data_IF_123852748787
#
_entry.id   IF_123852748787
#
_cell.length_a   1.000
_cell.length_b   1.000
_cell.length_c   1.000
_cell.angle_alpha   90.00
_cell.angle_beta   90.00
_cell.angle_gamma   90.00
#
_symmetry.space_group_name_H-M   'P 1'
#
loop_
_entity.id
_entity.type
_entity.pdbx_description
1 polymer ?
#
# COMPACT_ATOMS: atom_id res chain seq x y z
N UNK A 1 -18.83 6.64 -32.19
CA UNK A 1 -20.42 6.57 -31.51
C UNK A 1 -20.59 4.92 -31.14
N UNK A 2 -19.41 3.93 -31.76
CA UNK A 2 -18.96 2.92 -31.74
C UNK A 2 -18.20 2.67 -29.97
N UNK A 3 -17.53 3.17 -29.47
CA UNK A 3 -17.32 2.91 -27.83
C UNK A 3 -18.64 2.87 -27.10
N UNK A 4 -19.55 3.26 -27.10
CA UNK A 4 -20.86 3.39 -26.15
C UNK A 4 -21.06 1.76 -26.27
N UNK A 5 -21.40 1.32 -27.36
CA UNK A 5 -22.18 -0.23 -27.82
C UNK A 5 -21.12 -0.92 -27.33
N UNK A 6 -19.76 -1.02 -27.36
CA UNK A 6 -18.80 -1.70 -26.83
C UNK A 6 -18.89 -1.93 -24.91
N UNK A 7 -19.42 -1.01 -24.35
CA UNK A 7 -19.57 -0.42 -22.68
C UNK A 7 -21.13 -1.48 -22.29
N UNK A 8 -21.81 -1.56 -23.33
CA UNK A 8 -23.45 -2.25 -23.26
C UNK A 8 -23.33 -3.90 -22.70
N UNK A 9 -22.03 -4.07 -23.65
CA UNK A 9 -21.55 -5.79 -23.78
C UNK A 9 -20.95 -6.24 -22.87
N UNK A 10 -19.99 -5.60 -21.38
CA UNK A 10 -19.45 -5.92 -20.44
C UNK A 10 -20.36 -6.57 -19.71
N UNK A 11 -20.13 -7.64 -19.26
CA UNK A 11 -20.93 -8.67 -18.00
C UNK A 11 -20.43 -7.77 -17.01
N UNK A 12 -21.23 -7.29 -16.21
CA UNK A 12 -20.44 -6.83 -14.54
C UNK A 12 -19.97 -8.07 -14.00
N UNK A 13 -18.85 -8.50 -14.05
CA UNK A 13 -17.91 -9.44 -13.36
C UNK A 13 -16.82 -9.30 -12.25
N UNK A 14 -16.63 -9.75 -11.17
CA UNK A 14 -15.86 -9.17 -10.68
C UNK A 14 -14.01 -8.70 -10.80
N UNK A 15 -14.09 -7.53 -10.52
CA UNK A 15 -12.31 -7.06 -10.85
C UNK A 15 -11.23 -7.51 -10.50
N UNK A 16 -11.15 -8.96 -11.15
CA UNK A 16 -9.65 -9.21 -10.61
C UNK A 16 -8.50 -8.68 -11.60
N UNK A 17 -7.48 -9.09 -10.94
CA UNK A 17 -6.07 -8.77 -11.49
C UNK A 17 -5.50 -8.38 -12.63
N UNK A 18 -5.99 -9.43 -13.16
CA UNK A 18 -5.69 -10.16 -14.27
C UNK A 18 -6.20 -8.94 -15.58
N UNK A 19 -7.43 -8.60 -15.22
CA UNK A 19 -8.04 -7.90 -16.74
C UNK A 19 -7.64 -6.29 -16.58
N UNK A 20 -7.34 -5.50 -15.39
CA UNK A 20 -6.85 -4.44 -15.68
C UNK A 20 -5.41 -4.03 -16.42
N UNK A 21 -4.65 -5.50 -16.04
CA UNK A 21 -3.06 -5.83 -17.16
C UNK A 21 -3.59 -6.00 -18.66
N UNK A 22 -4.83 -7.02 -18.61
CA UNK A 22 -5.16 -7.13 -20.21
C UNK A 22 -5.99 -5.88 -20.60
N UNK A 23 -6.74 -5.16 -19.94
CA UNK A 23 -7.43 -3.92 -20.30
C UNK A 23 -6.28 -2.74 -20.93
N UNK A 24 -5.20 -2.40 -19.86
CA UNK A 24 -4.12 -1.42 -20.49
C UNK A 24 -3.47 -1.45 -21.50
N UNK A 25 -2.98 -3.32 -21.25
CA UNK A 25 -2.27 -3.87 -22.46
C UNK A 25 -2.90 -3.73 -23.90
N UNK A 26 -4.56 -4.38 -23.94
CA UNK A 26 -5.48 -4.13 -25.38
C UNK A 26 -5.60 -2.58 -25.53
N UNK A 27 -5.80 -1.79 -24.77
CA UNK A 27 -6.09 -0.35 -24.66
C UNK A 27 -4.63 0.56 -25.62
N UNK A 28 -3.66 -0.28 -24.86
CA UNK A 28 -2.31 -0.02 -25.76
C UNK A 28 -1.81 -0.55 -26.66
N UNK A 29 -2.38 -1.42 -27.18
CA UNK A 29 -2.37 -2.41 -28.76
C UNK A 29 -3.03 -2.22 -30.03
N UNK A 30 -3.38 -1.25 -29.72
CA UNK A 30 -4.74 -0.73 -30.55
C UNK A 30 -4.30 1.16 -30.46
N UNK A 31 -3.30 1.77 -30.97
CA UNK A 31 -3.22 3.27 -30.97
C UNK A 31 -3.38 3.67 -32.42
N UNK A 32 -4.84 3.69 -32.75
CA UNK A 32 -5.31 4.15 -34.37
C UNK A 32 -4.31 5.49 -34.39
N UNK A 33 -3.27 5.13 -34.68
CA UNK A 33 -2.35 5.86 -35.91
C UNK A 33 -2.88 7.67 -35.52
N UNK A 34 -1.73 8.47 -35.73
CA UNK A 34 -1.07 9.92 -36.49
C UNK A 34 0.00 9.70 -36.18
N UNK A 35 0.57 10.56 -37.33
CA UNK A 35 1.67 9.95 -37.97
C UNK A 35 3.11 11.53 -37.81
N UNK A 36 2.84 11.48 -36.27
CA UNK A 36 3.92 11.78 -35.74
C UNK A 36 5.03 11.00 -34.94
N UNK A 37 5.86 10.00 -35.37
CA UNK A 37 6.64 9.09 -35.15
C UNK A 37 7.97 9.00 -34.19
N UNK A 38 8.28 10.56 -33.25
CA UNK A 38 9.11 10.90 -32.46
C UNK A 38 8.70 11.04 -31.13
N UNK A 39 7.44 10.85 -31.02
CA UNK A 39 6.61 10.82 -29.61
C UNK A 39 6.75 9.72 -28.75
N UNK A 40 7.06 8.50 -29.27
CA UNK A 40 6.67 7.17 -28.79
C UNK A 40 8.17 6.40 -28.17
N UNK A 41 9.01 6.71 -28.28
CA UNK A 41 10.12 6.25 -27.64
C UNK A 41 10.45 7.01 -26.23
N UNK A 42 10.05 7.84 -25.34
CA UNK A 42 9.99 8.08 -24.34
C UNK A 42 8.91 7.00 -23.24
N UNK A 43 7.61 6.62 -23.94
CA UNK A 43 6.60 5.96 -23.61
C UNK A 43 7.12 4.61 -23.59
N UNK A 44 7.14 4.27 -24.36
CA UNK A 44 8.09 2.82 -24.49
C UNK A 44 9.29 2.55 -23.41
N UNK A 45 9.79 3.40 -23.35
CA UNK A 45 11.13 3.01 -22.66
C UNK A 45 10.78 3.23 -21.16
N UNK A 46 9.57 4.47 -20.79
CA UNK A 46 9.29 4.10 -19.66
C UNK A 46 8.22 2.87 -18.96
N UNK A 47 7.07 2.65 -20.08
CA UNK A 47 6.87 0.96 -19.97
C UNK A 47 7.20 -0.08 -19.42
N UNK A 48 8.83 -0.12 -19.94
CA UNK A 48 9.67 -1.21 -20.04
C UNK A 48 10.34 -1.13 -18.74
N UNK A 49 10.69 0.37 -18.23
CA UNK A 49 11.22 0.60 -16.61
C UNK A 49 10.40 0.12 -16.32
N UNK A 50 8.90 0.72 -15.94
CA UNK A 50 8.05 0.25 -15.00
C UNK A 50 7.59 -1.31 -15.05
N UNK A 51 7.76 -1.83 -15.71
CA UNK A 51 7.46 -3.11 -15.87
C UNK A 51 9.05 -4.25 -15.42
N UNK A 52 9.75 -3.24 -15.29
CA UNK A 52 11.15 -3.85 -14.62
C UNK A 52 11.19 -3.54 -12.68
N UNK A 53 10.58 -2.34 -12.29
CA UNK A 53 10.24 -1.81 -11.22
C UNK A 53 9.34 -2.59 -10.60
N UNK A 54 9.50 -3.52 -10.18
CA UNK A 54 8.50 -4.74 -9.48
C UNK A 54 8.09 -3.50 -8.06
N UNK A 55 8.31 -2.74 -8.15
CA UNK A 55 7.51 -1.66 -7.12
C UNK A 55 6.16 -1.31 -6.65
N UNK A 56 5.84 -1.77 -5.17
CA UNK A 56 4.42 -1.73 -4.87
C UNK A 56 3.53 -0.22 -4.96
N UNK A 57 2.34 0.01 -5.29
CA UNK A 57 1.31 1.04 -5.56
C UNK A 57 2.12 2.17 -4.37
N UNK A 58 1.55 1.85 -3.07
CA UNK A 58 2.02 2.37 -1.65
C UNK A 58 3.13 2.79 -1.43
N UNK A 59 4.32 2.26 -2.44
CA UNK A 59 5.59 3.22 -1.90
C UNK A 59 5.83 4.12 -2.69
N UNK A 60 4.93 4.22 -4.41
CA UNK A 60 4.76 4.94 -5.18
C UNK A 60 4.06 6.49 -4.26
N UNK A 61 2.94 5.96 -3.85
CA UNK A 61 2.17 7.18 -2.72
C UNK A 61 2.63 8.06 -1.82
N UNK A 62 3.92 7.05 -1.05
CA UNK A 62 4.48 7.75 -0.39
C UNK A 62 5.85 8.63 -0.67
N UNK A 63 6.14 8.12 -2.16
CA UNK A 63 7.70 8.52 -2.30
C UNK A 63 6.93 10.16 -3.07
N UNK A 64 5.80 10.07 -3.72
CA UNK A 64 4.91 11.29 -3.97
C UNK A 64 4.93 12.62 -3.53
N UNK A 65 4.32 11.90 -2.02
CA UNK A 65 3.86 12.44 -1.00
C UNK A 65 5.06 13.23 -0.10
N UNK A 66 6.59 12.42 0.12
CA UNK A 66 7.52 12.80 0.40
C UNK A 66 8.01 14.16 -0.63
N UNK A 67 7.89 13.58 -1.94
CA UNK A 67 8.43 14.79 -2.93
C UNK A 67 7.42 16.41 -2.51
N UNK A 68 6.12 16.14 -2.66
CA UNK A 68 4.62 16.99 -3.04
C UNK A 68 5.24 17.90 -1.21
N UNK A 69 5.16 17.14 -0.07
CA UNK A 69 5.68 17.28 1.41
C UNK A 69 6.53 18.67 1.46
N UNK A 70 6.40 19.17 2.90
CA UNK A 70 7.38 20.02 3.18
C UNK A 70 8.72 19.83 3.33
N UNK A 71 8.96 18.40 3.21
CA UNK A 71 10.50 18.44 2.87
C UNK A 71 10.87 18.41 1.24
N UNK A 72 10.52 18.82 0.41
CA UNK A 72 10.94 19.19 -0.86
C UNK A 72 10.31 20.75 -1.19
N UNK A 73 9.10 20.52 -1.62
CA UNK A 73 8.48 21.72 -2.19
C UNK A 73 7.30 22.37 -1.70
N UNK A 74 7.13 22.27 -0.59
CA UNK A 74 6.52 23.51 0.75
C UNK A 74 5.20 23.58 -0.18
N UNK A 75 4.43 22.88 -0.71
CA UNK A 75 3.34 23.39 -1.08
C UNK A 75 2.22 23.11 0.16
N UNK A 76 2.22 22.65 1.03
CA UNK A 76 1.35 21.69 1.96
C UNK A 76 2.11 22.18 3.23
N UNK A 77 1.31 23.21 3.88
CA UNK A 77 2.09 23.55 5.14
C UNK A 77 1.31 22.86 6.43
N UNK A 78 2.35 23.35 7.27
CA UNK A 78 1.29 22.30 8.72
C UNK A 78 0.27 23.34 9.08
N UNK A 79 -0.35 24.03 8.53
CA UNK A 79 -1.88 24.99 8.76
C UNK A 79 -2.79 24.20 8.09
N UNK A 80 -2.45 23.59 6.83
CA UNK A 80 -2.89 22.85 5.67
C UNK A 80 -3.02 21.38 6.08
N UNK A 81 -1.93 20.97 6.41
CA UNK A 81 -2.18 19.40 7.37
C UNK A 81 -2.90 19.49 9.11
N UNK A 82 -3.21 20.66 9.64
CA UNK A 82 -4.31 20.44 10.80
C UNK A 82 -5.49 20.86 10.55
N UNK A 83 -5.88 21.38 9.14
CA UNK A 83 -7.20 21.44 8.35
C UNK A 83 -7.81 19.91 8.16
N UNK A 84 -7.27 19.11 7.75
CA UNK A 84 -7.07 17.55 7.06
C UNK A 84 -7.30 16.62 8.06
N UNK A 85 -6.76 17.12 9.31
CA UNK A 85 -6.70 15.90 10.67
C UNK A 85 -7.88 15.25 10.59
N UNK A 86 -9.25 16.31 10.42
CA UNK A 86 -10.64 15.80 10.16
C UNK A 86 -11.11 14.62 8.89
N UNK A 87 -10.46 14.94 7.92
CA UNK A 87 -10.68 14.17 6.60
C UNK A 87 -9.86 13.34 6.94
N UNK A 88 -8.88 13.00 7.38
CA UNK A 88 -7.95 11.81 7.99
C UNK A 88 -8.58 10.76 8.91
N UNK A 89 -9.26 11.47 9.59
CA UNK A 89 -10.02 10.30 10.79
C UNK A 89 -11.32 9.47 9.84
N UNK A 90 -12.17 10.48 9.40
CA UNK A 90 -12.84 10.22 8.63
C UNK A 90 -12.26 9.22 7.48
N UNK A 91 -11.36 9.23 6.18
CA UNK A 91 -10.85 8.17 6.09
C UNK A 91 -10.65 6.63 6.55
N UNK A 92 -9.81 7.22 7.79
CA UNK A 92 -9.47 5.92 8.94
C UNK A 92 -10.70 5.17 8.81
N UNK A 93 -11.78 6.15 9.27
CA UNK A 93 -12.58 5.04 9.49
C UNK A 93 -13.68 4.76 8.52
N UNK A 94 -13.63 4.85 7.27
CA UNK A 94 -14.03 4.50 6.18
C UNK A 94 -13.17 3.39 6.19
N UNK A 95 -12.39 3.17 5.66
CA UNK A 95 -10.92 1.61 5.78
C UNK A 95 -11.28 1.30 6.51
N UNK A 96 -10.71 1.05 7.96
CA UNK A 96 -11.39 0.32 9.34
C UNK A 96 -13.28 -0.65 8.73
N UNK A 97 -13.86 0.44 8.51
CA UNK A 97 -15.48 -0.02 8.27
C UNK A 97 -15.38 -1.30 6.85
N UNK A 98 -14.57 -1.22 6.15
CA UNK A 98 -14.78 -1.53 4.99
C UNK A 98 -13.71 -2.78 5.51
N UNK A 99 -12.56 -2.41 5.88
CA UNK A 99 -11.61 -4.00 6.32
C UNK A 99 -12.88 -4.65 7.37
N UNK A 100 -13.64 -4.22 8.05
CA UNK A 100 -14.34 -5.03 9.01
C UNK A 100 -15.52 -5.88 8.38
N UNK A 101 -16.07 -5.10 7.71
CA UNK A 101 -17.13 -6.02 6.50
C UNK A 101 -16.81 -6.42 5.61
N UNK A 102 -15.30 -6.85 5.23
CA UNK A 102 -15.19 -8.14 4.37
C UNK A 102 -14.40 -9.33 5.44
N UNK A 103 -14.82 -9.36 6.76
CA UNK A 103 -15.00 -10.55 7.75
C UNK A 103 -15.27 -11.24 7.17
N UNK A 104 -15.05 -12.46 6.96
CA UNK A 104 -16.29 -13.82 6.77
C UNK A 104 -16.02 -13.96 8.34
N UNK A 105 -17.40 -13.79 8.93
CA UNK A 105 -17.30 -14.34 10.41
C UNK A 105 -17.18 -15.82 10.45
N UNK A 106 -18.14 -16.57 9.66
CA UNK A 106 -18.13 -18.08 9.21
C UNK A 106 -16.51 -18.89 9.35
N UNK A 107 -15.47 -17.79 8.82
CA UNK A 107 -13.95 -18.82 8.82
C UNK A 107 -13.00 -17.70 9.32
N UNK A 108 -13.44 -16.59 10.83
CA UNK A 108 -13.44 -16.55 11.76
C UNK A 108 -13.60 -17.38 13.08
N UNK A 109 -14.65 -18.33 12.91
CA UNK A 109 -14.84 -18.71 13.97
C UNK A 109 -14.27 -20.28 13.75
N UNK A 110 -14.44 -20.58 12.41
CA UNK A 110 -13.40 -21.91 12.23
C UNK A 110 -12.29 -21.95 12.76
N UNK A 111 -11.20 -20.65 12.20
CA UNK A 111 -9.84 -20.85 12.17
C UNK A 111 -9.52 -19.39 13.21
N UNK A 112 -10.45 -18.87 13.99
CA UNK A 112 -9.91 -17.94 14.83
C UNK A 112 -8.68 -17.73 15.45
N UNK A 113 -9.08 -19.09 16.40
CA UNK A 113 -7.86 -18.93 17.33
C UNK A 113 -6.64 -19.21 16.85
N UNK A 114 -6.23 -20.30 15.99
CA UNK A 114 -5.41 -20.23 14.86
C UNK A 114 -5.16 -18.95 14.50
N UNK A 115 -5.73 -18.03 13.66
CA UNK A 115 -5.65 -16.94 13.51
C UNK A 115 -4.46 -15.55 14.77
N UNK A 116 -5.41 -15.82 15.95
CA UNK A 116 -5.32 -14.91 16.50
C UNK A 116 -3.86 -15.38 17.54
N UNK A 117 -3.43 -16.93 17.62
CA UNK A 117 -2.47 -17.20 18.22
C UNK A 117 -1.51 -16.88 17.23
N UNK A 118 -1.36 -17.21 16.16
CA UNK A 118 -0.45 -16.64 14.94
C UNK A 118 0.03 -14.67 15.12
N UNK A 119 -0.85 -14.37 14.94
CA UNK A 119 -0.88 -12.94 15.14
C UNK A 119 -0.83 -12.28 16.60
N UNK A 120 -1.05 -12.93 17.78
CA UNK A 120 0.00 -12.37 18.54
C UNK A 120 1.05 -13.06 18.97
N UNK A 121 1.58 -14.19 18.32
CA UNK A 121 2.72 -14.46 18.18
C UNK A 121 3.60 -13.47 17.36
N UNK A 122 3.45 -13.35 16.62
CA UNK A 122 3.90 -12.57 15.29
C UNK A 122 4.28 -11.47 15.68
N UNK A 123 3.22 -10.55 16.31
CA UNK A 123 3.12 -8.82 16.95
C UNK A 123 4.00 -9.46 18.02
N UNK A 124 3.73 -10.06 18.85
CA UNK A 124 4.62 -9.62 20.55
C UNK A 124 6.13 -9.87 19.82
N UNK A 125 6.22 -11.07 19.26
CA UNK A 125 7.26 -11.67 18.70
C UNK A 125 8.13 -10.89 17.77
N UNK A 126 8.06 -9.73 17.34
CA UNK A 126 8.01 -8.64 16.12
C UNK A 126 8.51 -7.42 16.96
N UNK A 127 7.54 -7.21 18.15
CA UNK A 127 7.56 -6.01 18.68
C UNK A 127 8.87 -6.04 20.34
N UNK A 128 8.93 -7.34 20.45
CA UNK A 128 10.35 -7.63 21.55
C UNK A 128 11.38 -7.39 20.92
N UNK A 129 11.28 -8.16 19.43
CA UNK A 129 12.90 -8.39 18.78
C UNK A 129 12.76 -7.29 18.31
N UNK A 130 12.84 -6.65 17.41
CA UNK A 130 12.59 -5.01 16.70
C UNK A 130 12.90 -4.10 18.22
N UNK A 131 11.90 -4.10 19.33
CA UNK A 131 11.94 -2.92 20.63
C UNK A 131 13.42 -3.05 21.17
N UNK A 132 13.74 -4.62 21.50
CA UNK A 132 14.86 -4.88 21.76
C UNK A 132 16.35 -4.55 21.12
N UNK A 133 16.27 -4.83 19.90
CA UNK A 133 16.95 -4.47 18.91
C UNK A 133 17.61 -3.34 18.50
N UNK A 134 16.49 -2.31 18.56
CA UNK A 134 16.33 -0.64 18.54
C UNK A 134 16.76 0.12 19.29
N UNK A 135 16.66 -0.42 20.68
CA UNK A 135 17.14 0.26 21.80
C UNK A 135 18.64 -0.36 21.88
N UNK A 136 18.76 -1.24 21.91
CA UNK A 136 20.18 -1.66 22.08
C UNK A 136 21.14 -0.99 20.90
N UNK A 137 21.08 -0.97 19.70
CA UNK A 137 21.58 -0.67 19.35
C UNK A 137 21.51 1.63 19.20
N UNK A 138 20.44 2.01 20.12
CA UNK A 138 20.44 3.33 20.34
C UNK A 138 20.78 3.42 21.46
N UNK A 139 21.03 2.66 22.33
CA UNK A 139 22.01 3.05 23.26
C UNK A 139 23.91 3.01 23.02
N UNK A 140 24.18 2.20 21.99
CA UNK A 140 25.20 1.60 21.31
C UNK A 140 26.04 3.40 20.88
N UNK A 141 24.87 4.05 19.96
CA UNK A 141 25.01 5.19 19.70
C UNK A 141 25.14 6.68 20.66
N UNK A 142 24.09 6.30 21.12
CA UNK A 142 23.98 7.49 21.86
C UNK A 142 24.14 7.61 22.95
N UNK A 143 24.11 6.69 23.90
CA UNK A 143 24.62 6.73 25.46
C UNK A 143 23.53 6.43 26.45
N UNK A 144 22.46 7.53 26.25
CA UNK A 144 21.27 8.04 26.66
C UNK A 144 20.23 6.99 27.10
N UNK A 145 19.94 6.19 28.23
CA UNK A 145 18.89 5.14 28.47
C UNK A 145 17.83 5.92 27.71
N UNK A 146 16.90 6.92 28.17
CA UNK A 146 15.74 7.39 27.75
C UNK A 146 15.36 7.58 26.94
N UNK A 147 16.24 8.14 25.72
CA UNK A 147 15.99 8.25 24.49
C UNK A 147 15.98 7.34 23.36
N UNK A 148 17.41 5.88 24.19
CA UNK A 148 16.81 4.71 24.06
C UNK A 148 16.10 3.69 23.80
N UNK A 149 15.26 3.70 24.88
CA UNK A 149 14.11 3.02 25.07
C UNK A 149 13.07 3.62 24.58
N UNK A 150 12.44 4.81 24.62
CA UNK A 150 11.73 6.01 24.01
C UNK A 150 11.35 5.46 22.27
N UNK A 151 12.88 5.21 22.02
CA UNK A 151 12.55 4.85 20.31
C UNK A 151 12.72 3.41 20.22
N UNK A 152 13.04 2.28 21.13
CA UNK A 152 12.64 1.03 20.95
C UNK A 152 11.39 0.86 21.04
N UNK A 153 10.48 1.34 21.97
CA UNK A 153 9.29 1.11 21.88
C UNK A 153 8.29 1.37 20.93
N UNK A 154 8.88 2.91 20.68
CA UNK A 154 7.88 3.17 18.79
C UNK A 154 8.44 2.37 17.96
N UNK A 155 9.53 2.11 17.43
CA UNK A 155 9.87 1.11 16.69
C UNK A 155 9.59 -0.31 16.54
N UNK A 156 9.22 -1.04 17.89
CA UNK A 156 8.67 -2.14 18.39
C UNK A 156 7.52 -2.08 17.93
N UNK A 157 6.65 -1.07 18.48
CA UNK A 157 5.09 -1.03 18.13
C UNK A 157 4.73 -1.07 16.91
N UNK A 158 5.20 -0.04 15.96
CA UNK A 158 5.23 -0.06 14.40
C UNK A 158 5.40 -1.36 13.78
N UNK A 159 6.43 -1.56 14.35
CA UNK A 159 6.67 -3.53 13.67
C UNK A 159 5.89 -4.72 13.64
N UNK A 160 4.84 -4.49 15.09
CA UNK A 160 3.47 -5.05 15.16
C UNK A 160 2.80 -5.42 14.83
N UNK A 161 2.35 -3.87 14.12
CA UNK A 161 1.32 -3.74 12.78
C UNK A 161 1.63 -4.84 11.90
N UNK A 162 1.06 -5.65 11.60
CA UNK A 162 0.83 -7.04 10.13
C UNK A 162 -0.42 -6.93 10.01
N UNK A 163 -0.79 -7.17 8.55
CA UNK A 163 -1.93 -7.49 8.19
C UNK A 163 -1.40 -8.40 7.08
N UNK A 164 -2.44 -10.26 7.53
CA UNK A 164 -2.61 -11.37 7.05
C UNK A 164 -3.01 -11.40 5.60
N UNK A 165 -4.00 -10.41 5.79
CA UNK A 165 -4.57 -10.54 4.11
C UNK A 165 -3.56 -10.39 2.73
N UNK A 166 -2.79 -9.33 2.79
CA UNK A 166 -1.79 -9.15 1.40
C UNK A 166 -1.12 -10.46 1.00
N UNK A 167 -0.74 -11.15 1.87
CA UNK A 167 -0.18 -12.29 1.59
C UNK A 167 -0.97 -13.38 0.52
N UNK A 168 -1.70 -13.75 1.69
CA UNK A 168 -2.55 -14.83 1.18
C UNK A 168 -3.56 -14.47 -0.56
N UNK A 169 -4.05 -13.26 -0.32
CA UNK A 169 -3.86 -13.15 -1.97
C UNK A 169 -3.16 -12.87 -3.00
N UNK A 170 -2.06 -12.72 -2.73
CA UNK A 170 -1.12 -12.97 -3.56
C UNK A 170 -0.86 -14.54 -3.90
N UNK A 171 -0.59 -15.52 -3.16
CA UNK A 171 -0.78 -16.74 -3.18
C UNK A 171 -1.50 -17.28 -3.64
N UNK A 172 -3.23 -16.90 -3.24
CA UNK A 172 -3.80 -17.90 -4.30
C UNK A 172 -4.81 -16.84 -5.23
N UNK A 173 -3.68 -16.11 -5.64
CA UNK A 173 -4.29 -15.43 -6.98
C UNK A 173 -3.00 -16.06 -8.32
N UNK A 174 -2.89 -17.43 -8.17
CA UNK A 174 -2.17 -18.44 -9.95
C UNK A 174 -2.98 -19.27 -9.43
#
# INVERSE_FOLDING_TARGET
>A
MEFLYWLAQVPEQPLQKGYYIRAVIFFFRHPRLGPNQAAHLPLIIGAHLFQKLRIPQVVGYVVIGLIIGESFLNLVGRDTVESMHWFNLFALGIIGFIIGGQLRLNVFMKYGKQLILILCSEGIGAFLLVGIASWLVAWRFTGDLQSSIAMGLVLGAVSSATAPASNRQCFMGI
#
